data_IF_604290407845
#
_entry.id   IF_604290407845
#
_cell.length_a   1.000
_cell.length_b   1.000
_cell.length_c   1.000
_cell.angle_alpha   90.00
_cell.angle_beta   90.00
_cell.angle_gamma   90.00
#
_symmetry.space_group_name_H-M   'P 1'
#
loop_
_entity.id
_entity.type
_entity.pdbx_description
1 polymer ?
#
# COMPACT_ATOMS: atom_id res chain seq x y z
N UNK A 1 3.28 -17.74 19.63
CA UNK A 1 4.27 -17.68 18.27
C UNK A 1 4.21 -16.00 18.91
N UNK A 2 5.27 -15.64 17.65
CA UNK A 2 5.44 -13.68 18.15
C UNK A 2 5.89 -13.39 16.38
N UNK A 3 5.24 -13.87 15.47
CA UNK A 3 5.53 -12.90 14.04
C UNK A 3 6.21 -12.09 13.75
N UNK A 4 7.96 -11.79 13.79
CA UNK A 4 8.46 -10.34 13.25
C UNK A 4 7.86 -10.05 12.43
N UNK A 5 7.42 -10.21 11.51
CA UNK A 5 6.97 -9.60 10.32
C UNK A 5 5.41 -10.16 9.81
N UNK A 6 4.96 -9.46 9.00
CA UNK A 6 3.30 -9.63 7.88
C UNK A 6 3.75 -9.10 6.79
N UNK A 7 2.57 -10.07 6.10
CA UNK A 7 2.41 -10.07 4.22
C UNK A 7 1.31 -10.35 3.88
N UNK A 8 0.54 -9.23 3.12
CA UNK A 8 -0.68 -9.50 2.39
C UNK A 8 -0.32 -10.14 0.95
N UNK A 9 -1.61 -11.31 1.06
CA UNK A 9 -1.79 -11.91 -0.28
C UNK A 9 -2.92 -11.88 -0.73
N UNK A 10 -3.35 -11.86 -2.19
CA UNK A 10 -4.43 -11.40 -2.76
C UNK A 10 -5.25 -13.31 -2.63
N UNK A 11 -6.33 -13.53 -2.29
CA UNK A 11 -6.52 -14.66 -2.40
C UNK A 11 -7.02 -15.34 -4.04
N UNK A 12 -7.42 -14.32 -4.55
CA UNK A 12 -7.95 -14.07 -6.05
C UNK A 12 -6.64 -14.79 -7.27
N UNK A 13 -5.61 -14.68 -6.73
CA UNK A 13 -5.02 -15.19 -7.40
C UNK A 13 -4.64 -16.33 -8.09
N UNK A 14 -4.61 -16.55 -9.44
CA UNK A 14 -5.16 -17.62 -10.49
C UNK A 14 -3.39 -18.69 -10.62
N UNK A 15 -2.50 -17.78 -9.98
CA UNK A 15 -0.85 -18.30 -10.19
C UNK A 15 -0.62 -18.50 -8.62
N UNK A 16 -0.55 -20.42 -8.31
CA UNK A 16 0.09 -20.86 -7.55
C UNK A 16 1.54 -20.20 -6.66
N UNK A 17 2.09 -20.19 -8.08
CA UNK A 17 3.81 -20.06 -8.38
C UNK A 17 4.06 -18.55 -8.14
N UNK A 18 3.42 -17.52 -8.48
CA UNK A 18 3.19 -16.16 -7.65
C UNK A 18 3.31 -16.08 -6.60
N UNK A 19 2.09 -16.50 -5.62
CA UNK A 19 2.47 -16.67 -4.29
C UNK A 19 3.21 -16.75 -3.65
N UNK A 20 3.93 -18.03 -4.11
CA UNK A 20 4.86 -18.92 -3.02
C UNK A 20 6.38 -17.26 -3.90
N UNK A 21 6.81 -16.97 -5.02
CA UNK A 21 7.61 -15.82 -5.04
C UNK A 21 7.64 -14.50 -4.20
N UNK A 22 5.79 -14.22 -3.93
CA UNK A 22 6.01 -13.24 -3.25
C UNK A 22 6.33 -13.42 -1.69
N UNK A 23 5.89 -14.31 -1.26
CA UNK A 23 6.04 -15.26 0.37
C UNK A 23 7.77 -14.74 -0.23
N UNK A 24 8.71 -15.51 -1.00
CA UNK A 24 10.09 -15.36 -1.03
C UNK A 24 10.48 -13.82 -0.83
N UNK A 25 10.11 -13.06 -2.34
CA UNK A 25 10.30 -11.67 -2.23
C UNK A 25 10.34 -10.94 -0.62
N UNK A 26 9.16 -11.53 -0.06
CA UNK A 26 8.82 -10.88 1.12
C UNK A 26 10.54 -11.17 2.57
N UNK A 27 10.59 -12.36 2.39
CA UNK A 27 11.50 -13.10 3.22
C UNK A 27 12.65 -12.47 3.07
N UNK A 28 12.94 -12.08 1.65
CA UNK A 28 14.61 -11.98 1.26
C UNK A 28 14.81 -10.34 1.51
N UNK A 29 14.07 -9.48 0.62
CA UNK A 29 13.80 -8.21 1.11
C UNK A 29 14.00 -7.59 2.73
N UNK A 30 12.83 -8.26 3.72
CA UNK A 30 13.08 -7.89 5.04
C UNK A 30 14.36 -8.13 5.69
N UNK A 31 14.56 -9.44 5.37
CA UNK A 31 16.12 -10.29 6.17
C UNK A 31 17.27 -9.28 5.83
N UNK A 32 17.19 -8.76 4.30
CA UNK A 32 18.53 -8.37 4.02
C UNK A 32 18.38 -6.80 4.54
N UNK A 33 17.69 -6.09 5.14
CA UNK A 33 17.30 -4.45 5.52
C UNK A 33 17.64 -4.77 7.14
N UNK A 34 18.41 -4.23 7.63
CA UNK A 34 19.13 -3.87 9.33
C UNK A 34 18.29 -3.38 9.82
N UNK A 35 17.13 -2.04 8.96
CA UNK A 35 16.49 -1.48 9.99
C UNK A 35 15.40 -2.70 10.12
N UNK A 36 15.05 -1.89 11.68
CA UNK A 36 13.85 -2.50 12.56
C UNK A 36 12.42 -1.99 12.03
N UNK A 37 12.52 -0.91 10.56
CA UNK A 37 11.69 -0.40 10.27
C UNK A 37 11.28 -0.42 8.58
N UNK A 38 10.49 -1.81 8.07
CA UNK A 38 11.35 -1.74 6.28
C UNK A 38 10.24 -2.61 6.08
N UNK A 39 9.42 -2.33 4.81
CA UNK A 39 8.53 -2.75 4.06
C UNK A 39 9.00 -2.84 2.40
N UNK A 40 8.75 -4.37 2.02
CA UNK A 40 8.40 -4.60 0.88
C UNK A 40 6.97 -4.71 -0.15
N UNK A 41 7.48 -4.03 -1.20
CA UNK A 41 6.02 -4.34 -1.78
C UNK A 41 6.30 -4.47 -3.70
N UNK A 42 5.26 -5.53 -3.61
CA UNK A 42 5.67 -5.91 -4.97
C UNK A 42 5.12 -4.88 -6.52
N UNK A 43 6.22 -4.85 -7.37
CA UNK A 43 5.66 -3.92 -8.48
C UNK A 43 5.40 -5.30 -9.48
N UNK A 44 4.65 -5.63 -10.80
CA UNK A 44 4.74 -6.40 -11.61
C UNK A 44 5.01 -6.24 -12.72
N UNK A 45 5.59 -7.07 -13.46
CA UNK A 45 6.30 -6.89 -14.85
C UNK A 45 4.86 -6.71 -15.72
N UNK A 46 3.86 -7.64 -15.70
CA UNK A 46 2.54 -7.73 -16.13
C UNK A 46 1.55 -8.44 -15.50
N UNK A 47 0.44 -7.35 -15.98
CA UNK A 47 -1.22 -7.71 -15.16
C UNK A 47 -2.13 -8.16 -15.71
N UNK A 48 -2.88 -8.98 -15.46
CA UNK A 48 -4.17 -9.39 -16.51
C UNK A 48 -4.91 -9.98 -15.40
N UNK A 49 -6.44 -10.23 -16.14
CA UNK A 49 -7.27 -10.92 -15.76
C UNK A 49 -7.33 -12.12 -16.66
N UNK A 50 -8.59 -13.04 -15.87
CA UNK A 50 -9.26 -14.08 -16.46
C UNK A 50 -10.28 -13.46 -16.92
N UNK A 51 -10.79 -13.73 -18.72
CA UNK A 51 -12.21 -13.24 -19.21
C UNK A 51 -11.93 -13.95 -20.76
N UNK A 52 -13.06 -13.15 -21.63
CA UNK A 52 -13.26 -13.61 -22.95
C UNK A 52 -11.92 -13.51 -23.51
N UNK A 53 -11.13 -12.18 -23.16
CA UNK A 53 -9.77 -12.01 -23.73
C UNK A 53 -8.81 -11.95 -22.67
N UNK A 54 -7.86 -12.82 -23.16
CA UNK A 54 -6.00 -12.69 -22.50
C UNK A 54 -5.14 -11.75 -22.84
N UNK A 55 -5.42 -10.62 -21.81
CA UNK A 55 -4.75 -9.29 -22.00
C UNK A 55 -3.64 -9.39 -21.22
N UNK A 56 -2.68 -9.30 -21.30
CA UNK A 56 -1.31 -8.70 -20.16
C UNK A 56 -1.11 -7.61 -20.32
N UNK A 57 -1.19 -6.36 -19.28
CA UNK A 57 -0.83 -5.34 -19.58
C UNK A 57 0.37 -5.54 -18.40
N UNK A 58 1.58 -4.46 -18.57
CA UNK A 58 2.60 -4.03 -18.63
C UNK A 58 2.53 -3.14 -17.34
N UNK A 59 1.43 -2.49 -17.32
CA UNK A 59 1.01 -0.98 -16.58
C UNK A 59 -0.68 -1.39 -15.91
N UNK A 60 -0.68 -1.57 -14.59
CA UNK A 60 -1.91 -0.80 -14.09
C UNK A 60 -2.44 0.34 -14.49
N UNK A 61 -3.73 0.60 -14.54
CA UNK A 61 -3.71 1.98 -15.15
C UNK A 61 -4.10 3.17 -13.87
N UNK A 62 -4.78 2.73 -12.73
CA UNK A 62 -4.50 3.13 -11.40
C UNK A 62 -3.50 3.14 -10.71
N UNK A 63 -2.55 2.04 -10.80
CA UNK A 63 -0.97 2.25 -9.89
C UNK A 63 -0.31 3.06 -10.78
N UNK A 64 -0.23 3.60 -12.13
CA UNK A 64 0.75 4.32 -12.84
C UNK A 64 0.25 5.65 -12.15
N UNK A 65 -0.80 6.14 -12.37
CA UNK A 65 -1.58 7.19 -11.87
C UNK A 65 -1.51 7.86 -10.76
N UNK A 66 -1.67 7.14 -9.64
CA UNK A 66 -1.58 7.53 -8.46
C UNK A 66 0.04 7.30 -7.82
N UNK A 67 0.92 6.70 -8.74
CA UNK A 67 2.03 6.59 -8.79
C UNK A 67 2.89 7.80 -9.36
N UNK A 68 2.52 8.17 -10.57
CA UNK A 68 3.07 9.89 -10.74
C UNK A 68 2.25 10.77 -9.88
N UNK A 69 0.88 11.04 -9.33
CA UNK A 69 1.02 11.79 -8.77
C UNK A 69 1.54 12.24 -7.37
N UNK A 70 2.01 10.81 -6.45
CA UNK A 70 3.13 10.84 -5.73
C UNK A 70 4.61 11.37 -6.24
N UNK A 71 5.23 10.46 -7.00
CA UNK A 71 6.21 11.34 -7.30
C UNK A 71 5.94 12.91 -7.68
N UNK A 72 4.97 13.49 -8.53
CA UNK A 72 4.74 14.94 -8.50
C UNK A 72 4.72 15.51 -7.16
N UNK A 73 4.06 14.73 -6.62
CA UNK A 73 4.37 15.49 -4.99
C UNK A 73 5.63 15.37 -4.42
N UNK A 74 6.50 14.62 -4.91
CA UNK A 74 7.72 14.36 -4.14
C UNK A 74 8.67 15.49 -4.68
N UNK A 75 8.59 15.64 -6.10
CA UNK A 75 9.50 16.76 -6.90
C UNK A 75 9.40 18.00 -6.60
N UNK A 76 7.85 17.89 -6.29
CA UNK A 76 7.71 19.57 -5.60
C UNK A 76 8.41 19.75 -4.53
N UNK A 77 8.67 18.82 -3.56
CA UNK A 77 9.25 19.29 -2.07
C UNK A 77 10.27 19.09 -2.28
N UNK A 78 10.61 18.46 -3.07
CA UNK A 78 12.84 18.92 -3.46
C UNK A 78 13.45 19.58 -4.45
N UNK A 79 12.56 19.83 -5.30
CA UNK A 79 12.16 20.87 -6.46
C UNK A 79 13.35 19.88 -7.24
N UNK A 80 13.00 18.74 -7.65
CA UNK A 80 14.16 17.72 -8.33
C UNK A 80 12.58 16.48 -8.80
N UNK A 81 12.76 16.33 -10.35
CA UNK A 81 12.36 15.12 -10.71
C UNK A 81 12.58 13.96 -10.35
N UNK A 82 11.50 13.27 -9.97
CA UNK A 82 11.57 11.38 -9.66
C UNK A 82 10.32 10.67 -10.17
N UNK A 83 11.09 9.69 -10.35
CA UNK A 83 10.07 8.76 -10.62
C UNK A 83 9.48 7.41 -9.61
N UNK A 84 10.33 7.60 -8.60
CA UNK A 84 10.92 6.16 -8.06
C UNK A 84 9.90 5.46 -7.69
N UNK A 85 8.55 6.13 -7.17
CA UNK A 85 7.72 5.39 -6.42
C UNK A 85 7.03 4.26 -7.87
N UNK A 86 7.18 2.87 -7.82
CA UNK A 86 5.96 2.88 -8.93
C UNK A 86 5.11 1.50 -8.03
N UNK A 87 4.76 1.45 -7.01
CA UNK A 87 4.12 0.48 -5.97
C UNK A 87 3.02 0.91 -5.28
N UNK A 88 2.41 2.31 -5.71
CA UNK A 88 1.27 2.89 -4.72
C UNK A 88 -0.19 1.99 -4.44
N UNK A 89 -0.28 1.46 -5.22
CA UNK A 89 -1.49 0.33 -4.73
C UNK A 89 -1.00 -1.03 -5.03
N UNK A 90 0.42 -1.02 -4.41
CA UNK A 90 0.67 -2.69 -4.31
C UNK A 90 -0.22 -3.59 -2.99
N UNK A 91 -0.84 -3.93 -3.59
CA UNK A 91 -2.06 -5.26 -2.74
C UNK A 91 -1.17 -5.74 -1.57
N UNK A 92 -0.19 -6.38 -2.57
CA UNK A 92 1.12 -7.71 -2.21
C UNK A 92 1.91 -6.94 -1.72
N UNK A 93 2.11 -6.65 -0.63
CA UNK A 93 3.27 -5.93 0.26
C UNK A 93 3.39 -7.12 1.53
N UNK A 94 4.69 -6.59 1.94
CA UNK A 94 4.74 -7.03 3.47
C UNK A 94 5.72 -5.81 4.06
N UNK A 95 5.77 -6.00 5.63
CA UNK A 95 6.40 -4.88 6.77
C UNK A 95 6.95 -5.83 7.65
N UNK A 96 7.39 -5.04 8.55
CA UNK A 96 8.12 -5.46 10.06
C UNK A 96 6.68 -5.16 11.00
N UNK A 97 6.42 -5.73 11.83
CA UNK A 97 5.45 -5.48 12.75
C UNK A 97 5.94 -4.12 13.39
N UNK A 98 7.14 -3.81 13.90
CA UNK A 98 7.50 -2.41 13.82
C UNK A 98 6.99 -1.38 13.44
N UNK A 99 7.41 -1.32 12.32
CA UNK A 99 6.96 -0.81 11.49
C UNK A 99 5.09 -0.40 11.24
N UNK A 100 4.56 -2.00 10.86
CA UNK A 100 3.21 -1.75 11.57
C UNK A 100 2.52 -1.06 12.39
N UNK A 101 2.95 -1.29 13.54
CA UNK A 101 2.85 -0.57 14.84
C UNK A 101 2.88 0.76 14.98
N UNK A 102 3.84 1.29 14.15
CA UNK A 102 3.78 2.81 14.05
C UNK A 102 2.96 3.50 13.23
N UNK A 103 2.12 2.97 11.60
CA UNK A 103 1.19 3.30 10.87
C UNK A 103 0.01 3.57 11.82
N UNK A 104 -0.36 4.36 10.70
CA UNK A 104 -1.70 4.63 10.77
C UNK A 104 -2.53 3.68 9.51
N UNK A 105 -3.32 3.07 9.72
CA UNK A 105 -4.30 2.44 8.42
C UNK A 105 -5.42 3.29 7.48
N UNK A 106 -5.38 3.16 6.70
CA UNK A 106 -6.38 3.48 6.48
C UNK A 106 -7.38 2.48 5.74
N UNK A 107 -8.97 2.88 5.95
CA UNK A 107 -10.22 2.35 5.18
C UNK A 107 -9.86 1.71 3.78
N UNK A 108 -10.48 0.82 2.98
CA UNK A 108 -10.56 0.46 1.94
C UNK A 108 -9.27 0.70 1.25
N UNK A 109 -9.82 0.81 0.17
CA UNK A 109 -8.78 0.77 -1.48
C UNK A 109 -7.78 2.19 -1.27
N UNK A 110 -7.75 2.66 0.09
CA UNK A 110 -6.91 4.01 -0.41
C UNK A 110 -5.47 3.44 1.04
N UNK A 111 -5.70 1.94 1.53
CA UNK A 111 -5.00 1.39 2.88
C UNK A 111 -3.40 1.69 2.05
N UNK A 112 -2.74 0.85 0.49
CA UNK A 112 -1.93 0.72 -0.06
C UNK A 112 -1.09 2.40 0.31
N UNK A 113 -1.55 3.00 -0.67
CA UNK A 113 -1.63 4.17 -1.27
C UNK A 113 -1.04 5.20 0.22
N UNK A 114 -1.69 5.11 1.46
CA UNK A 114 -2.12 5.70 2.51
C UNK A 114 -0.68 5.37 3.59
N UNK A 115 -0.03 4.50 3.19
CA UNK A 115 1.11 3.92 4.11
C UNK A 115 2.20 4.51 3.39
N UNK A 116 2.12 4.98 2.05
CA UNK A 116 3.57 5.54 1.57
C UNK A 116 3.30 7.37 1.66
N UNK A 117 2.19 8.13 1.71
CA UNK A 117 1.29 8.96 2.33
C UNK A 117 2.26 8.98 3.41
N UNK A 118 1.75 7.98 4.67
CA UNK A 118 1.74 8.69 6.11
C UNK A 118 3.16 8.48 6.11
N UNK A 119 3.95 7.84 5.64
CA UNK A 119 5.86 7.57 5.99
C UNK A 119 5.98 8.96 5.33
N UNK A 120 5.72 9.18 3.66
CA UNK A 120 5.91 10.78 3.76
C UNK A 120 5.83 12.03 4.30
N UNK A 121 4.55 12.08 4.68
CA UNK A 121 3.70 13.42 5.88
C UNK A 121 4.93 13.07 7.08
N UNK A 122 5.20 12.16 7.81
CA UNK A 122 5.70 11.59 8.97
C UNK A 122 6.82 11.94 8.84
N UNK A 123 7.91 11.36 7.98
CA UNK A 123 9.62 10.57 8.35
C UNK A 123 10.39 11.46 7.12
N UNK A 124 9.45 12.24 5.88
CA UNK A 124 9.82 12.97 5.10
C UNK A 124 9.89 14.87 5.10
N UNK A 125 8.61 15.00 4.91
CA UNK A 125 8.34 16.37 5.00
C UNK A 125 8.03 17.12 6.50
N UNK A 126 7.43 15.87 7.38
CA UNK A 126 7.55 16.09 8.56
C UNK A 126 8.54 15.81 9.71
N UNK A 127 10.02 15.41 8.93
CA UNK A 127 11.39 15.52 9.21
C UNK A 127 12.09 16.66 10.55
N UNK A 128 11.38 17.62 10.16
CA UNK A 128 11.84 18.85 10.85
C UNK A 128 11.16 19.15 12.00
N UNK A 129 10.00 18.77 12.06
CA UNK A 129 9.15 19.28 12.43
C UNK A 129 9.07 17.98 14.10
N UNK A 130 9.73 17.09 13.61
CA UNK A 130 10.44 15.72 14.61
C UNK A 130 9.26 14.98 14.91
N UNK A 131 7.96 14.48 13.32
CA UNK A 131 7.19 13.99 13.52
C UNK A 131 7.65 12.47 13.60
N UNK A 132 7.98 12.19 12.92
CA UNK A 132 9.23 10.93 12.07
C UNK A 132 9.91 10.12 13.32
N UNK A 133 8.73 9.14 13.93
CA UNK A 133 8.62 8.17 15.21
C UNK A 133 10.05 7.00 14.65
N UNK A 134 9.98 6.68 13.71
CA UNK A 134 11.50 5.76 13.73
C UNK A 134 12.97 6.52 13.76
N UNK A 135 13.05 7.30 13.57
CA UNK A 135 14.37 8.25 14.02
C UNK A 135 14.81 7.54 15.78
N UNK A 136 15.98 7.36 16.04
CA UNK A 136 17.28 7.12 14.63
C UNK A 136 17.69 6.44 13.86
N UNK A 137 16.52 5.30 13.94
CA UNK A 137 16.51 4.45 12.43
C UNK A 137 16.36 4.81 11.60
N UNK A 138 16.39 4.01 10.15
CA UNK A 138 16.23 4.47 8.67
C UNK A 138 14.74 3.63 8.45
N UNK A 139 13.95 4.09 7.85
CA UNK A 139 12.55 3.11 6.90
C UNK A 139 13.47 2.37 5.41
N UNK A 140 13.04 0.94 5.47
CA UNK A 140 13.45 0.94 4.18
C UNK A 140 12.35 0.65 3.43
N UNK A 141 12.20 0.91 2.44
CA UNK A 141 11.04 0.44 1.49
C UNK A 141 11.57 -0.13 0.31
N UNK A 142 11.40 -1.59 -0.14
CA UNK A 142 11.69 -2.19 -1.32
C UNK A 142 10.82 -1.90 -1.85
N UNK A 143 10.89 -2.02 -3.54
CA UNK A 143 9.91 -2.25 -4.88
C UNK A 143 10.52 -3.03 -5.26
N UNK A 144 10.24 -3.88 -5.31
CA UNK A 144 10.50 -5.24 -6.71
C UNK A 144 10.04 -5.95 -7.16
N UNK A 145 10.17 -6.12 -8.67
CA UNK A 145 9.38 -6.75 -9.83
C UNK A 145 9.14 -7.94 -9.57
N UNK A 146 8.01 -8.38 -9.72
CA UNK A 146 7.96 -10.21 -9.75
C UNK A 146 8.10 -10.94 -11.30
N UNK A 147 8.69 -12.01 -11.29
CA UNK A 147 8.65 -12.77 -12.77
C UNK A 147 7.48 -13.20 -12.59
N UNK A 148 6.73 -13.69 -11.82
CA UNK A 148 5.29 -13.86 -12.47
C UNK A 148 4.40 -12.82 -12.67
N UNK A 149 3.71 -13.40 -13.52
CA UNK A 149 2.51 -12.06 -14.32
C UNK A 149 1.35 -12.34 -12.77
N UNK A 150 1.00 -11.14 -12.40
CA UNK A 150 -0.05 -10.94 -11.54
C UNK A 150 -1.76 -11.56 -12.10
N UNK A 151 -2.24 -12.65 -12.05
CA UNK A 151 -3.53 -12.52 -12.44
C UNK A 151 -4.35 -12.97 -11.58
N UNK A 152 -5.68 -12.20 -11.47
CA UNK A 152 -6.44 -11.98 -10.34
C UNK A 152 -7.98 -11.77 -11.31
N UNK A 153 -9.50 -12.09 -10.70
CA UNK A 153 -10.61 -12.03 -11.35
C UNK A 153 -10.64 -10.39 -11.60
N UNK A 154 -11.07 -10.38 -13.17
CA UNK A 154 -11.60 -8.96 -13.40
C UNK A 154 -12.45 -7.98 -12.64
N UNK A 155 -12.57 -7.40 -12.40
CA UNK A 155 -13.20 -6.35 -11.54
C UNK A 155 -13.77 -5.07 -12.40
N UNK A 156 -14.63 -5.04 -12.27
CA UNK A 156 -15.54 -3.68 -13.53
C UNK A 156 -15.11 -2.63 -13.21
N UNK A 157 -15.36 -1.76 -14.18
CA UNK A 157 -14.95 -0.23 -14.54
C UNK A 157 -15.15 0.51 -13.16
N UNK A 158 -16.55 0.46 -12.81
CA UNK A 158 -17.38 0.98 -11.26
C UNK A 158 -16.05 0.78 -10.28
N UNK A 159 -15.70 -0.26 -10.18
CA UNK A 159 -14.47 -0.84 -9.02
C UNK A 159 -12.95 -0.06 -9.35
N UNK A 160 -12.91 0.37 -10.13
CA UNK A 160 -11.35 0.86 -10.95
C UNK A 160 -11.52 2.39 -10.62
N UNK A 161 -12.53 3.16 -10.60
CA UNK A 161 -12.90 4.60 -10.53
C UNK A 161 -12.93 4.89 -8.56
N UNK A 162 -13.86 3.56 -8.10
CA UNK A 162 -13.94 3.76 -6.68
C UNK A 162 -12.27 3.16 -5.93
N UNK A 163 -11.54 2.95 -6.62
CA UNK A 163 -10.18 2.83 -5.95
C UNK A 163 -9.15 3.30 -6.46
N UNK A 164 -9.00 4.28 -7.78
CA UNK A 164 -8.73 5.34 -8.29
C UNK A 164 -8.96 6.40 -7.32
N UNK A 165 -10.40 6.89 -6.56
CA UNK A 165 -10.72 7.88 -6.18
C UNK A 165 -10.48 8.32 -4.72
N UNK A 166 -10.47 6.86 -3.78
CA UNK A 166 -9.58 6.27 -3.27
C UNK A 166 -8.44 6.68 -2.33
N UNK A 167 -7.42 6.27 -3.53
CA UNK A 167 -6.15 6.24 -3.57
C UNK A 167 -5.94 7.60 -3.41
N UNK A 168 -6.36 8.45 -4.52
CA UNK A 168 -5.94 9.70 -4.99
C UNK A 168 -6.52 10.65 -3.51
N UNK A 169 -7.45 10.06 -3.35
CA UNK A 169 -8.08 10.82 -1.93
C UNK A 169 -7.00 10.57 -1.06
N UNK A 170 -6.38 9.80 -0.26
CA UNK A 170 -5.13 9.60 0.42
C UNK A 170 -4.61 10.99 0.46
N UNK A 171 -3.64 10.68 -0.88
CA UNK A 171 -2.93 12.29 -1.37
C UNK A 171 -3.38 13.67 -1.07
N UNK A 172 -4.85 13.72 -1.99
CA UNK A 172 -5.32 14.94 -2.19
C UNK A 172 -5.63 15.58 -0.74
N UNK A 173 -5.95 15.12 0.19
CA UNK A 173 -6.05 15.36 1.70
C UNK A 173 -4.87 15.60 2.59
N UNK A 174 -3.71 15.19 1.87
CA UNK A 174 -2.07 14.82 2.98
C UNK A 174 -1.99 16.16 2.64
N UNK A 175 -0.84 16.87 3.57
CA UNK A 175 -0.34 17.78 3.97
C UNK A 175 0.99 17.90 2.71
N UNK A 176 1.25 16.44 1.90
CA UNK A 176 2.13 16.84 0.81
C UNK A 176 1.68 17.60 -0.35
N UNK A 177 -0.18 17.63 -0.31
CA UNK A 177 -1.15 18.01 -1.39
C UNK A 177 -0.68 19.45 -1.48
N UNK A 178 -0.18 20.24 -2.32
CA UNK A 178 -0.47 21.97 -2.21
C UNK A 178 -1.69 21.96 -3.69
N UNK A 179 -1.94 23.34 -3.65
CA UNK A 179 -3.26 23.81 -4.55
C UNK A 179 -2.65 23.08 -6.09
N UNK A 180 -1.86 23.09 -6.82
CA UNK A 180 -0.95 22.55 -7.67
C UNK A 180 -1.52 20.72 -7.52
N UNK A 181 -1.07 20.45 -7.02
CA UNK A 181 -1.31 19.07 -6.87
C UNK A 181 -2.56 18.45 -6.87
N UNK A 182 -3.12 19.59 -5.75
CA UNK A 182 -4.75 19.33 -5.68
C UNK A 182 -5.69 19.26 -7.08
N UNK A 183 -5.39 20.43 -8.00
CA UNK A 183 -6.16 20.94 -9.28
C UNK A 183 -5.47 19.56 -10.22
N UNK A 184 -4.32 19.09 -10.16
CA UNK A 184 -3.76 17.74 -11.02
C UNK A 184 -4.81 16.38 -10.48
N UNK A 185 -5.41 16.20 -9.21
CA UNK A 185 -5.90 15.22 -8.91
C UNK A 185 -7.16 15.20 -9.49
N UNK A 186 -8.01 16.25 -9.34
CA UNK A 186 -9.67 17.18 -9.45
C UNK A 186 -9.37 16.43 -11.04
N UNK A 187 -8.50 17.01 -11.93
CA UNK A 187 -8.66 16.96 -13.50
C UNK A 187 -8.54 15.43 -13.91
N UNK A 188 -7.76 14.58 -13.00
CA UNK A 188 -7.49 12.99 -13.38
C UNK A 188 -8.74 12.54 -12.76
N UNK A 189 -9.42 12.80 -12.15
CA UNK A 189 -10.88 12.42 -11.28
C UNK A 189 -11.70 13.09 -12.60
N UNK A 190 -11.88 13.55 -13.03
CA UNK A 190 -12.68 14.17 -14.03
C UNK A 190 -12.30 13.36 -15.69
N UNK A 191 -11.29 13.20 -15.74
CA UNK A 191 -10.92 12.12 -16.77
C UNK A 191 -11.46 10.80 -16.74
N UNK A 192 -11.73 10.70 -16.01
CA UNK A 192 -12.70 9.02 -15.35
C UNK A 192 -13.97 9.00 -15.13
N UNK A 193 -14.53 10.44 -14.97
CA UNK A 193 -16.19 10.73 -15.11
C UNK A 193 -16.73 10.89 -13.07
N UNK A 194 -15.56 10.93 -12.76
CA UNK A 194 -16.02 11.79 -11.04
C UNK A 194 -15.79 12.77 -10.95
N UNK A 195 -16.94 12.95 -10.58
CA UNK A 195 -16.83 14.94 -10.64
C UNK A 195 -17.02 15.11 -9.07
N UNK A 196 -16.96 14.25 -8.55
CA UNK A 196 -16.83 14.88 -6.36
C UNK A 196 -15.57 15.28 -6.12
N UNK A 197 -15.42 15.66 -5.30
CA UNK A 197 -13.99 15.75 -4.46
C UNK A 197 -13.93 14.34 -3.69
N UNK A 198 -12.49 13.97 -3.91
CA UNK A 198 -12.27 12.06 -3.78
C UNK A 198 -12.21 12.15 -2.15
N UNK A 199 -12.64 11.23 -1.64
CA UNK A 199 -13.52 11.05 -0.14
C UNK A 199 -12.15 11.16 0.42
N UNK A 200 -12.18 11.91 1.84
CA UNK A 200 -10.38 11.61 2.68
C UNK A 200 -11.18 10.76 3.60
N UNK A 201 -10.19 9.48 3.60
CA UNK A 201 -9.90 8.32 4.09
C UNK A 201 -10.01 8.12 5.59
N UNK A 202 -11.24 7.23 5.90
CA UNK A 202 -10.78 6.75 7.66
C UNK A 202 -9.40 5.98 7.79
N UNK A 203 -8.82 6.68 9.05
CA UNK A 203 -7.87 6.41 9.69
C UNK A 203 -7.59 5.67 10.79
N UNK A 204 -7.07 5.05 11.21
CA UNK A 204 -6.92 3.91 12.27
C UNK A 204 -5.46 3.67 12.98
N UNK A 205 -5.53 3.71 14.05
CA UNK A 205 -3.69 3.79 14.40
C UNK A 205 -4.20 2.26 15.29
N UNK A 206 -2.94 1.47 15.13
CA UNK A 206 -2.32 0.35 15.82
C UNK A 206 -3.35 0.63 17.19
N UNK A 207 -3.84 -0.44 18.06
CA UNK A 207 -4.21 -0.52 19.08
C UNK A 207 -3.73 -0.75 20.12
N UNK A 208 -3.82 0.14 21.18
CA UNK A 208 -2.73 0.01 22.08
C UNK A 208 -3.38 -1.33 23.27
N UNK A 209 -3.31 -2.46 22.92
CA UNK A 209 -3.94 -3.69 23.24
C UNK A 209 -3.26 -4.92 24.23
N UNK A 210 -3.20 -5.21 24.86
CA UNK A 210 -2.57 -6.85 25.30
C UNK A 210 -2.98 -7.90 23.90
N UNK A 211 -2.32 -7.92 23.17
CA UNK A 211 -2.74 -8.85 21.82
C UNK A 211 -3.08 -10.18 22.12
N UNK A 212 -2.03 -10.70 23.30
CA UNK A 212 -2.58 -12.00 23.98
C UNK A 212 -4.19 -12.20 24.45
N UNK A 213 -4.42 -11.39 25.55
CA UNK A 213 -5.64 -11.38 25.86
C UNK A 213 -6.74 -11.02 25.22
N UNK A 214 -6.48 -10.46 24.02
CA UNK A 214 -7.44 -9.56 23.08
C UNK A 214 -7.95 -11.39 22.50
N UNK A 215 -6.54 -12.10 21.81
CA UNK A 215 -6.79 -13.14 20.90
C UNK A 215 -6.98 -14.23 22.13
N UNK A 216 -7.16 -14.70 23.30
CA UNK A 216 -7.25 -15.28 23.58
C UNK A 216 -9.34 -15.23 24.25
N UNK A 217 -9.65 -14.01 24.41
CA UNK A 217 -10.49 -13.63 24.38
C UNK A 217 -11.86 -14.07 22.91
N UNK A 218 -11.14 -13.59 21.67
CA UNK A 218 -11.53 -13.99 20.24
C UNK A 218 -11.71 -15.30 20.52
N UNK A 219 -11.12 -16.02 20.86
CA UNK A 219 -10.97 -17.63 20.78
C UNK A 219 -11.99 -18.04 21.17
N UNK A 220 -12.02 -17.58 22.77
CA UNK A 220 -13.21 -17.98 23.44
C UNK A 220 -14.70 -17.74 23.37
N UNK A 221 -14.80 -17.19 22.46
CA UNK A 221 -16.34 -16.31 22.29
C UNK A 221 -16.25 -16.58 20.76
N UNK A 222 -15.33 -16.75 19.83
CA UNK A 222 -15.58 -16.57 17.96
C UNK A 222 -16.03 -18.06 17.86
N UNK A 223 -17.32 -18.10 17.47
CA UNK A 223 -17.64 -19.52 16.86
C UNK A 223 -17.14 -19.47 15.20
N UNK A 224 -16.76 -18.95 15.09
CA UNK A 224 -15.87 -19.04 13.54
C UNK A 224 -14.46 -19.20 13.61
N UNK A 225 -13.80 -18.79 15.19
CA UNK A 225 -12.67 -19.00 15.04
C UNK A 225 -11.59 -20.82 15.22
N UNK A 226 -11.19 -20.91 13.81
CA UNK A 226 -10.57 -22.26 14.01
C UNK A 226 -9.21 -21.91 14.14
N UNK A 227 -7.96 -22.81 14.77
CA UNK A 227 -7.23 -22.62 14.84
C UNK A 227 -6.46 -24.24 14.71
N UNK A 228 -5.49 -24.07 14.12
CA UNK A 228 -4.61 -25.59 13.73
C UNK A 228 -3.08 -25.89 13.95
N UNK A 229 -2.56 -27.07 14.37
CA UNK A 229 -1.33 -27.19 14.90
C UNK A 229 -0.34 -26.13 16.21
N UNK A 230 -1.22 -25.96 16.92
CA UNK A 230 -0.48 -25.46 18.30
C UNK A 230 0.60 -26.60 18.87
#
# INVERSE_FOLDING_TARGET
MNSRYVGYIDSDNYVPGAVLEYALIYYTALVMSKSPYKMVRISWGFKGWYGEEFLLRRWGRVSNIVSNVLNNALSRGRKFETDIIKTSNSGEHAMSIELAKMLNFASRYSIETYELVYLLENCYVGLKEGLCKALPNTIDIFQIESRNPHLHSQKGELHVIEMLAESLGAIYHSRLADQHLKNMVLKILKEFSYEEEPPKPRTYEYPKINARKFLDEVLSRSELSVAYGF
#
